data_IF_246918583908
#
_entry.id   IF_246918583908
#
_cell.length_a   1.000
_cell.length_b   1.000
_cell.length_c   1.000
_cell.angle_alpha   90.00
_cell.angle_beta   90.00
_cell.angle_gamma   90.00
#
_symmetry.space_group_name_H-M   'P 1'
#
loop_
_entity.id
_entity.type
_entity.pdbx_description
1 polymer ?
#
# COMPACT_ATOMS: atom_id res chain seq x y z
N UNK A 1 -19.29 -14.24 0.18
CA UNK A 1 -19.74 -13.74 -1.33
C UNK A 1 -20.39 -12.05 -0.80
N UNK A 2 -19.63 -11.15 -1.33
CA UNK A 2 -19.49 -9.79 -1.42
C UNK A 2 -21.01 -9.25 -2.04
N UNK A 3 -22.04 -9.26 -1.94
CA UNK A 3 -23.01 -8.76 -2.94
C UNK A 3 -23.02 -7.14 -2.45
N UNK A 4 -22.13 -6.59 -3.85
CA UNK A 4 -22.39 -5.22 -4.31
C UNK A 4 -22.66 -4.97 -5.71
N UNK A 5 -23.93 -4.57 -5.53
CA UNK A 5 -24.91 -4.13 -6.40
C UNK A 5 -24.52 -3.22 -7.07
N UNK A 6 -24.22 -2.64 -8.31
CA UNK A 6 -23.82 -1.79 -9.51
C UNK A 6 -24.64 -1.55 -10.27
N UNK A 7 -25.30 0.03 -10.06
CA UNK A 7 -26.18 0.65 -11.20
C UNK A 7 -25.61 0.62 -12.31
N UNK A 8 -26.55 1.20 -13.44
CA UNK A 8 -26.19 0.69 -14.57
C UNK A 8 -24.69 1.88 -15.27
N UNK A 9 -24.66 3.29 -14.32
CA UNK A 9 -24.02 3.72 -14.62
C UNK A 9 -22.55 4.30 -14.06
N UNK A 10 -22.15 3.84 -13.40
CA UNK A 10 -21.38 4.24 -12.20
C UNK A 10 -19.45 3.66 -12.42
N UNK A 11 -18.80 5.06 -12.81
CA UNK A 11 -17.72 4.89 -12.98
C UNK A 11 -16.67 4.50 -11.67
N UNK A 12 -17.15 3.80 -11.05
CA UNK A 12 -16.08 3.29 -9.75
C UNK A 12 -15.22 1.98 -9.81
N UNK A 13 -13.59 2.03 -9.83
CA UNK A 13 -13.28 0.94 -9.83
C UNK A 13 -13.32 0.29 -8.33
N UNK A 14 -13.89 -0.89 -9.11
CA UNK A 14 -13.63 -1.87 -7.65
C UNK A 14 -12.60 -2.75 -7.36
N UNK A 15 -12.06 -2.57 -6.12
CA UNK A 15 -10.94 -3.75 -5.46
C UNK A 15 -10.95 -4.64 -5.11
N UNK A 16 -10.44 -5.63 -5.54
CA UNK A 16 -10.21 -7.08 -5.60
C UNK A 16 -9.03 -7.63 -5.10
N UNK A 17 -9.22 -8.24 -3.92
CA UNK A 17 -8.12 -8.79 -3.01
C UNK A 17 -7.92 -9.60 -3.23
N UNK A 18 -8.42 -11.11 -3.81
CA UNK A 18 -8.29 -12.60 -4.14
C UNK A 18 -8.52 -12.58 -5.64
N UNK A 19 -8.18 -12.04 -6.83
CA UNK A 19 -8.27 -12.56 -7.89
C UNK A 19 -9.04 -14.01 -7.94
N UNK A 20 -8.52 -14.95 -8.25
CA UNK A 20 -8.36 -16.22 -7.86
C UNK A 20 -10.01 -17.30 -7.30
N UNK A 21 -10.19 -16.53 -6.35
CA UNK A 21 -11.74 -16.99 -6.09
C UNK A 21 -12.55 -15.84 -5.75
N UNK A 22 -12.65 -14.95 -6.90
CA UNK A 22 -13.63 -13.83 -7.69
C UNK A 22 -14.37 -14.46 -8.65
N UNK A 23 -15.33 -14.19 -8.57
CA UNK A 23 -16.89 -14.11 -9.74
C UNK A 23 -16.89 -12.88 -9.78
N UNK A 24 -17.05 -12.33 -11.36
CA UNK A 24 -17.92 -11.28 -11.55
C UNK A 24 -19.63 -11.56 -11.86
N UNK A 25 -20.78 -11.37 -11.46
CA UNK A 25 -21.72 -11.52 -11.88
C UNK A 25 -22.44 -10.19 -12.76
N UNK A 26 -22.67 -10.36 -14.03
CA UNK A 26 -23.98 -8.91 -14.57
C UNK A 26 -24.93 -9.58 -14.00
N UNK A 27 -26.33 -8.73 -13.58
CA UNK A 27 -27.15 -9.31 -13.35
C UNK A 27 -28.36 -7.79 -14.25
N UNK A 28 -28.89 -8.51 -15.01
CA UNK A 28 -30.25 -6.81 -15.50
C UNK A 28 -31.42 -7.14 -15.11
N UNK A 29 -31.96 -6.20 -14.24
CA UNK A 29 -33.39 -6.11 -14.14
C UNK A 29 -34.21 -4.85 -14.46
N UNK A 30 -35.60 -5.11 -14.62
CA UNK A 30 -36.39 -4.64 -15.05
C UNK A 30 -36.62 -3.25 -13.73
N UNK A 31 -36.86 -1.61 -14.08
CA UNK A 31 -37.04 -0.97 -12.85
C UNK A 31 -38.45 -0.67 -12.66
N UNK A 32 -39.39 -0.99 -13.93
CA UNK A 32 -40.75 -0.41 -13.51
C UNK A 32 -41.56 -1.84 -13.00
N UNK A 33 -41.97 -2.04 -11.78
CA UNK A 33 -42.60 -2.97 -10.96
C UNK A 33 -44.22 -3.60 -11.10
N UNK A 34 -44.37 -4.66 -12.26
CA UNK A 34 -45.66 -5.34 -12.14
C UNK A 34 -45.96 -6.44 -12.26
N UNK A 35 -44.37 -7.18 -11.65
CA UNK A 35 -43.36 -8.73 -12.13
C UNK A 35 -42.33 -9.13 -11.28
N UNK A 36 -41.51 -10.42 -12.32
CA UNK A 36 -40.23 -10.89 -12.20
C UNK A 36 -39.41 -9.96 -12.38
N UNK A 37 -38.50 -9.25 -11.85
CA UNK A 37 -37.75 -8.02 -11.91
C UNK A 37 -36.33 -8.71 -13.32
N UNK A 38 -36.25 -10.22 -13.12
CA UNK A 38 -34.88 -10.51 -13.33
C UNK A 38 -35.57 -10.52 -14.91
N UNK A 39 -34.16 -10.10 -16.05
CA UNK A 39 -34.01 -10.25 -17.36
C UNK A 39 -33.37 -11.01 -17.82
N UNK A 40 -32.01 -11.11 -16.93
CA UNK A 40 -31.05 -12.04 -16.95
C UNK A 40 -29.77 -11.68 -16.65
N UNK A 41 -29.00 -12.59 -16.30
CA UNK A 41 -27.54 -12.73 -15.55
C UNK A 41 -26.04 -13.45 -16.57
N UNK A 42 -25.17 -13.19 -16.24
CA UNK A 42 -24.22 -13.93 -17.06
C UNK A 42 -23.38 -13.79 -15.35
N UNK A 43 -22.10 -15.37 -15.20
CA UNK A 43 -21.15 -15.45 -14.01
C UNK A 43 -19.92 -15.97 -14.84
N UNK A 44 -19.06 -15.05 -14.85
CA UNK A 44 -17.65 -15.18 -15.15
C UNK A 44 -16.61 -14.93 -13.99
N UNK A 45 -15.54 -16.43 -14.17
CA UNK A 45 -14.46 -16.26 -12.94
C UNK A 45 -13.88 -14.99 -13.52
N UNK A 46 -13.16 -14.39 -12.75
CA UNK A 46 -12.26 -12.99 -12.86
C UNK A 46 -10.90 -13.45 -13.85
N UNK A 47 -10.37 -14.51 -13.57
CA UNK A 47 -9.36 -15.04 -14.47
C UNK A 47 -9.80 -15.24 -15.48
N UNK A 48 -11.02 -15.54 -16.06
CA UNK A 48 -11.10 -15.50 -17.66
C UNK A 48 -11.52 -14.16 -18.00
N UNK A 49 -11.72 -13.12 -17.59
CA UNK A 49 -11.87 -11.38 -18.06
C UNK A 49 -11.14 -11.07 -18.52
N UNK A 50 -11.70 -11.03 -20.10
CA UNK A 50 -10.27 -10.17 -20.86
C UNK A 50 -10.83 -8.68 -21.12
N UNK A 51 -9.55 -8.28 -21.27
CA UNK A 51 -9.67 -6.30 -21.27
C UNK A 51 -10.16 -6.03 -22.38
N UNK A 52 -10.93 -5.02 -22.13
CA UNK A 52 -11.26 -4.18 -24.13
C UNK A 52 -12.75 -4.31 -24.00
N UNK A 53 -13.47 -3.51 -25.43
CA UNK A 53 -14.62 -4.10 -25.42
C UNK A 53 -15.56 -5.53 -25.93
N UNK A 54 -16.61 -5.94 -25.07
CA UNK A 54 -16.87 -7.16 -25.08
C UNK A 54 -18.37 -7.27 -25.08
N UNK A 55 -18.95 -8.57 -25.76
CA UNK A 55 -20.13 -8.71 -25.56
C UNK A 55 -20.32 -9.40 -24.60
N UNK A 56 -20.94 -9.40 -23.65
CA UNK A 56 -21.68 -10.37 -22.75
C UNK A 56 -22.77 -10.79 -22.82
N UNK A 57 -22.93 -12.41 -23.00
CA UNK A 57 -24.51 -12.64 -23.30
C UNK A 57 -25.46 -12.97 -22.19
N UNK A 58 -26.62 -12.66 -22.16
CA UNK A 58 -27.18 -13.09 -21.02
C UNK A 58 -27.99 -14.45 -21.39
N UNK A 59 -28.30 -15.06 -19.65
CA UNK A 59 -28.72 -16.31 -19.51
C UNK A 59 -30.06 -16.17 -18.60
N UNK A 60 -31.13 -16.83 -19.37
CA UNK A 60 -32.59 -16.41 -18.30
C UNK A 60 -31.81 -16.80 -16.99
N UNK A 61 -33.63 -17.53 -15.76
CA UNK A 61 -32.80 -17.66 -14.38
C UNK A 61 -32.47 -19.25 -14.43
N UNK A 62 -32.93 -20.00 -15.67
CA UNK A 62 -32.55 -21.83 -15.68
C UNK A 62 -31.22 -21.92 -15.95
N UNK A 63 -30.94 -20.68 -16.50
CA UNK A 63 -28.88 -20.98 -17.03
C UNK A 63 -29.31 -20.95 -18.69
N UNK A 64 -30.48 -20.65 -19.22
CA UNK A 64 -30.56 -21.34 -20.81
C UNK A 64 -30.52 -19.58 -21.48
N UNK A 65 -29.32 -19.90 -22.30
CA UNK A 65 -29.24 -18.53 -23.97
C UNK A 65 -29.84 -17.56 -23.99
N UNK A 66 -30.38 -16.27 -23.23
CA UNK A 66 -31.40 -15.36 -24.25
C UNK A 66 -30.92 -15.31 -25.48
N UNK A 67 -31.25 -15.66 -27.10
CA UNK A 67 -31.06 -15.12 -27.99
C UNK A 67 -31.17 -13.56 -28.18
N UNK A 68 -30.39 -13.21 -28.61
CA UNK A 68 -30.10 -11.74 -29.22
C UNK A 68 -29.70 -10.40 -28.01
N UNK A 69 -29.77 -11.24 -26.33
CA UNK A 69 -29.94 -10.67 -25.47
C UNK A 69 -28.35 -10.36 -25.02
N UNK A 70 -27.83 -9.59 -24.81
CA UNK A 70 -26.16 -9.09 -24.69
C UNK A 70 -26.03 -7.63 -24.12
N UNK A 71 -24.91 -7.62 -23.20
CA UNK A 71 -24.58 -5.97 -22.95
C UNK A 71 -22.81 -5.96 -23.68
N UNK A 72 -22.71 -4.66 -24.10
CA UNK A 72 -21.73 -4.11 -24.28
C UNK A 72 -20.94 -3.51 -23.07
N UNK A 73 -19.75 -4.19 -23.21
CA UNK A 73 -19.02 -3.25 -21.93
C UNK A 73 -17.46 -3.38 -22.03
N UNK A 74 -17.03 -2.57 -21.56
CA UNK A 74 -15.30 -2.13 -21.44
C UNK A 74 -14.95 -2.91 -20.08
N UNK A 75 -13.96 -3.65 -20.17
CA UNK A 75 -13.77 -4.22 -19.09
C UNK A 75 -12.02 -4.10 -18.99
N UNK A 76 -11.61 -3.26 -17.46
CA UNK A 76 -10.60 -2.73 -17.42
C UNK A 76 -10.02 -3.16 -16.05
N UNK A 77 -8.79 -4.39 -16.33
CA UNK A 77 -8.24 -4.81 -14.94
C UNK A 77 -7.45 -4.03 -14.95
N UNK A 78 -6.86 -2.97 -13.89
CA UNK A 78 -5.99 -2.47 -13.21
C UNK A 78 -5.50 -3.16 -12.29
N UNK A 79 -4.31 -3.99 -12.02
CA UNK A 79 -3.88 -4.33 -10.51
C UNK A 79 -3.38 -3.00 -9.96
N UNK A 80 -3.67 -3.13 -8.77
CA UNK A 80 -3.16 -1.76 -7.95
C UNK A 80 -2.10 -1.97 -7.30
N UNK A 81 -1.34 -3.10 -8.18
CA UNK A 81 0.06 -3.20 -8.05
C UNK A 81 0.76 -3.55 -9.70
N UNK A 82 0.35 -2.65 -10.12
CA UNK A 82 0.64 -3.38 -11.87
C UNK A 82 1.32 -4.33 -12.46
N UNK A 83 0.46 -5.28 -12.99
CA UNK A 83 0.66 -6.83 -13.52
C UNK A 83 0.87 -6.03 -15.01
N UNK A 84 0.92 -5.24 -15.77
CA UNK A 84 1.51 -4.66 -16.96
C UNK A 84 2.69 -4.80 -17.42
N UNK A 85 3.64 -4.98 -18.48
CA UNK A 85 4.45 -4.89 -19.07
C UNK A 85 5.44 -3.28 -18.39
N UNK A 86 6.22 -3.68 -18.12
CA UNK A 86 7.34 -2.24 -17.56
C UNK A 86 7.44 -1.68 -19.00
N UNK A 87 6.20 -0.01 -18.46
CA UNK A 87 6.48 0.94 -19.42
C UNK A 87 7.97 1.56 -19.12
N UNK A 88 8.83 1.20 -19.90
CA UNK A 88 9.85 2.18 -19.66
C UNK A 88 9.75 3.39 -20.07
N UNK A 89 9.13 4.22 -18.68
CA UNK A 89 8.97 5.53 -19.05
C UNK A 89 10.13 6.55 -18.72
N UNK A 90 10.47 7.41 -19.46
CA UNK A 90 12.12 7.95 -19.18
C UNK A 90 12.05 8.57 -17.63
N UNK A 91 13.51 9.07 -17.11
CA UNK A 91 13.83 9.91 -16.37
C UNK A 91 12.99 11.19 -15.82
N UNK A 92 13.13 11.92 -17.08
CA UNK A 92 11.90 13.28 -17.54
C UNK A 92 10.72 13.20 -16.57
N UNK A 93 10.03 12.08 -16.29
CA UNK A 93 8.74 12.39 -15.79
C UNK A 93 8.64 12.94 -14.50
N UNK A 94 9.55 11.94 -13.74
CA UNK A 94 9.87 12.56 -12.28
C UNK A 94 9.83 13.92 -11.68
N UNK A 95 9.73 15.10 -12.51
CA UNK A 95 9.31 16.31 -12.02
C UNK A 95 7.18 16.43 -11.99
N UNK A 96 6.36 15.59 -12.67
CA UNK A 96 5.32 15.62 -12.93
C UNK A 96 4.76 14.78 -11.48
N UNK A 97 5.27 13.62 -10.99
CA UNK A 97 4.46 12.66 -10.31
C UNK A 97 4.44 13.53 -8.38
N UNK A 98 5.06 14.82 -8.28
CA UNK A 98 4.48 15.67 -7.22
C UNK A 98 3.28 16.49 -7.44
N UNK A 99 2.56 16.93 -8.36
CA UNK A 99 1.37 17.27 -9.02
C UNK A 99 0.27 16.36 -8.67
N UNK A 100 0.58 15.38 -8.86
CA UNK A 100 -0.93 14.16 -8.67
C UNK A 100 -0.89 13.62 -7.20
N UNK A 101 -0.60 14.08 -6.40
CA UNK A 101 -0.56 13.39 -5.03
C UNK A 101 -2.44 14.05 -4.31
N UNK A 102 -2.91 12.66 -3.78
CA UNK A 102 -3.67 12.97 -3.66
C UNK A 102 -4.20 13.29 -2.11
N UNK A 103 -4.07 14.47 -1.20
CA UNK A 103 -4.17 14.29 0.13
C UNK A 103 -5.43 14.22 1.06
N UNK A 104 -5.16 13.21 1.59
CA UNK A 104 -6.48 13.63 2.65
C UNK A 104 -7.10 14.88 3.22
N UNK A 105 -8.17 15.25 3.59
CA UNK A 105 -8.42 16.25 3.92
C UNK A 105 -9.55 16.74 4.77
N UNK A 106 -9.29 17.14 6.10
CA UNK A 106 -10.69 17.05 7.01
C UNK A 106 -12.07 17.85 6.27
N UNK A 107 -13.20 17.25 6.65
CA UNK A 107 -14.22 17.48 6.51
C UNK A 107 -15.06 18.92 7.91
N UNK A 108 -15.35 20.05 7.11
CA UNK A 108 -15.97 20.73 7.58
C UNK A 108 -16.99 20.63 8.56
N UNK A 109 -17.09 20.51 9.90
CA UNK A 109 -18.14 20.14 10.82
C UNK A 109 -19.82 21.31 10.92
N UNK A 110 -19.04 22.58 10.52
CA UNK A 110 -19.57 23.83 11.23
C UNK A 110 -19.70 23.98 12.96
N UNK A 111 -18.62 23.35 13.61
CA UNK A 111 -18.81 23.67 14.82
C UNK A 111 -17.36 24.58 15.37
N UNK A 112 -17.52 25.61 14.57
CA UNK A 112 -15.79 26.29 14.99
C UNK A 112 -14.97 25.80 15.95
N UNK A 113 -15.23 25.17 16.92
CA UNK A 113 -14.51 24.61 18.39
C UNK A 113 -13.90 23.68 18.05
N UNK A 114 -14.49 22.95 16.87
CA UNK A 114 -14.48 21.66 16.57
C UNK A 114 -13.44 22.01 15.43
N UNK A 115 -14.27 23.01 14.68
CA UNK A 115 -12.93 22.77 13.21
C UNK A 115 -11.79 23.54 13.72
N UNK A 116 -11.17 24.54 14.61
CA UNK A 116 -10.04 24.84 15.12
C UNK A 116 -9.59 23.80 15.40
N UNK A 117 -9.71 22.96 16.75
CA UNK A 117 -9.32 21.93 17.17
C UNK A 117 -8.33 20.93 15.70
N UNK A 118 -9.87 20.86 14.46
CA UNK A 118 -8.98 19.72 13.49
C UNK A 118 -8.30 20.60 12.43
N UNK A 119 -7.87 22.00 12.72
CA UNK A 119 -6.97 22.65 11.52
C UNK A 119 -5.70 22.27 11.03
N UNK A 120 -4.66 22.20 12.67
CA UNK A 120 -3.77 21.79 12.52
C UNK A 120 -3.29 20.25 12.08
N UNK A 121 -4.22 19.63 11.87
CA UNK A 121 -3.99 18.27 11.62
C UNK A 121 -3.53 18.39 9.79
N UNK A 122 -3.70 19.36 8.79
CA UNK A 122 -3.95 19.46 7.51
C UNK A 122 -2.18 19.58 7.23
N UNK A 123 -0.97 19.83 8.10
CA UNK A 123 0.11 19.57 7.74
C UNK A 123 0.73 18.52 7.78
N UNK A 124 0.65 17.80 9.15
CA UNK A 124 1.03 16.56 9.41
C UNK A 124 0.53 15.40 8.90
N UNK A 125 -0.95 15.31 8.35
CA UNK A 125 -1.67 14.51 7.34
C UNK A 125 -1.22 14.37 6.01
N UNK A 126 -0.53 15.60 5.44
CA UNK A 126 0.29 16.09 4.31
C UNK A 126 1.63 15.30 4.18
N UNK A 127 2.32 15.34 5.20
CA UNK A 127 3.76 14.82 5.48
C UNK A 127 3.69 13.45 5.72
N UNK A 128 2.33 12.60 6.24
CA UNK A 128 2.28 11.49 6.32
C UNK A 128 2.29 10.81 5.44
N UNK A 129 1.18 11.51 3.79
CA UNK A 129 1.15 10.90 2.79
C UNK A 129 2.27 10.83 1.97
N UNK A 130 3.21 12.13 2.03
CA UNK A 130 4.68 11.97 1.75
C UNK A 130 5.18 11.72 1.90
N UNK A 131 6.02 10.99 3.68
CA UNK A 131 7.04 10.08 3.59
C UNK A 131 6.31 8.83 2.80
N UNK A 132 5.29 7.94 2.96
CA UNK A 132 4.19 6.74 2.87
C UNK A 132 4.92 6.72 1.42
N UNK A 133 4.51 8.15 0.25
CA UNK A 133 4.62 7.62 -1.11
C UNK A 133 5.86 7.61 -1.16
N UNK A 134 6.68 8.56 -0.61
CA UNK A 134 8.38 8.44 -0.90
C UNK A 134 8.92 7.56 -0.39
N UNK A 135 8.93 6.81 0.87
CA UNK A 135 9.12 5.21 0.66
C UNK A 135 8.44 4.20 -0.06
N UNK A 136 7.64 4.29 -0.82
CA UNK A 136 6.93 3.29 -1.64
C UNK A 136 8.01 3.74 -3.19
N UNK A 137 7.66 4.79 -3.42
CA UNK A 137 8.75 5.19 -4.45
C UNK A 137 9.92 4.78 -4.48
N UNK A 138 10.52 4.81 -3.35
CA UNK A 138 11.72 4.45 -3.51
C UNK A 138 11.95 3.16 -3.48
N UNK A 139 11.17 2.39 -2.81
CA UNK A 139 11.56 0.49 -2.97
C UNK A 139 10.80 0.52 -4.82
N UNK A 140 10.09 0.93 -5.36
CA UNK A 140 9.69 0.31 -6.46
C UNK A 140 10.73 0.81 -7.67
N UNK A 141 11.74 2.21 -7.26
CA UNK A 141 12.68 2.35 -8.15
C UNK A 141 13.75 1.58 -7.63
N UNK A 142 13.93 1.31 -6.80
CA UNK A 142 14.58 0.14 -6.16
C UNK A 142 14.57 -0.84 -7.02
N UNK A 143 13.35 -1.62 -6.70
CA UNK A 143 12.97 -3.01 -7.68
C UNK A 143 13.35 -2.77 -8.98
N UNK A 144 13.09 -1.44 -9.49
CA UNK A 144 12.88 -1.60 -10.99
C UNK A 144 14.15 -1.60 -11.52
N UNK A 145 15.31 -1.38 -10.79
CA UNK A 145 16.52 -1.05 -11.40
C UNK A 145 17.33 -1.96 -10.89
N UNK A 146 16.76 -3.16 -10.42
CA UNK A 146 17.52 -4.62 -10.09
C UNK A 146 17.13 -5.58 -11.18
N UNK A 147 16.11 -4.62 -12.33
CA UNK A 147 15.55 -5.51 -13.22
C UNK A 147 14.08 -6.44 -12.97
N UNK A 148 13.40 -6.44 -11.54
CA UNK A 148 12.62 -6.87 -11.03
C UNK A 148 11.30 -6.29 -11.04
N UNK A 149 10.25 -7.37 -11.27
CA UNK A 149 8.78 -6.89 -11.11
C UNK A 149 8.62 -6.48 -9.78
N UNK A 150 7.60 -4.98 -9.31
CA UNK A 150 7.01 -5.05 -8.24
C UNK A 150 7.09 -5.35 -7.27
N UNK A 151 6.21 -6.56 -7.76
CA UNK A 151 6.10 -7.81 -6.30
C UNK A 151 7.57 -8.26 -5.97
N UNK A 152 8.64 -8.30 -6.47
CA UNK A 152 9.55 -9.24 -6.03
C UNK A 152 9.67 -8.39 -4.48
N UNK A 153 10.50 -9.65 -4.12
CA UNK A 153 10.98 -9.37 -2.70
C UNK A 153 12.33 -8.40 -2.60
N UNK A 154 12.50 -8.36 -1.57
CA UNK A 154 14.08 -7.50 -1.53
C UNK A 154 15.27 -8.66 -1.63
N UNK A 155 15.00 -9.67 -1.21
CA UNK A 155 15.90 -11.12 -0.98
C UNK A 155 16.12 -10.89 -2.70
N UNK A 156 15.11 -11.08 -3.46
CA UNK A 156 15.49 -11.13 -4.99
C UNK A 156 16.34 -10.05 -5.78
N UNK A 157 15.99 -8.36 -5.27
CA UNK A 157 16.57 -7.42 -5.79
C UNK A 157 18.03 -7.76 -5.34
N UNK A 158 18.45 -8.64 -3.85
CA UNK A 158 20.06 -8.36 -3.65
C UNK A 158 20.72 -9.23 -4.34
N UNK A 159 19.67 -10.58 -4.37
CA UNK A 159 20.79 -11.60 -5.31
C UNK A 159 21.22 -11.21 -6.63
N UNK A 160 20.19 -10.15 -7.80
CA UNK A 160 20.19 -9.71 -8.86
C UNK A 160 21.42 -8.78 -8.62
N UNK A 161 21.56 -8.08 -7.91
CA UNK A 161 22.30 -7.48 -7.56
C UNK A 161 23.57 -8.09 -6.85
N UNK A 162 24.05 -8.84 -6.28
CA UNK A 162 25.44 -9.61 -6.47
C UNK A 162 25.49 -9.96 -7.09
N UNK A 163 25.12 -11.15 -8.27
CA UNK A 163 25.92 -10.95 -9.44
C UNK A 163 26.19 -10.04 -10.25
N UNK A 164 25.90 -9.08 -10.17
CA UNK A 164 26.21 -7.47 -10.72
C UNK A 164 27.10 -6.93 -9.99
N UNK A 165 27.41 -7.16 -8.71
CA UNK A 165 29.15 -6.70 -7.64
C UNK A 165 29.70 -7.37 -7.69
N UNK A 166 29.62 -8.88 -7.52
CA UNK A 166 30.71 -10.45 -7.50
C UNK A 166 31.67 -9.81 -8.79
N UNK A 167 32.85 -9.82 -8.66
CA UNK A 167 34.39 -9.72 -9.77
C UNK A 167 34.52 -11.26 -9.27
N UNK A 168 34.98 -12.02 -10.21
CA UNK A 168 35.62 -13.38 -10.12
C UNK A 168 36.96 -13.48 -9.36
N UNK A 169 37.92 -12.54 -9.37
CA UNK A 169 39.01 -12.65 -8.68
C UNK A 169 39.32 -11.28 -7.63
N UNK A 170 37.97 -10.55 -6.97
CA UNK A 170 38.10 -9.35 -5.99
C UNK A 170 36.89 -9.12 -4.81
N UNK A 171 37.31 -8.59 -4.08
CA UNK A 171 36.85 -7.93 -3.10
C UNK A 171 34.74 -7.64 -4.07
N UNK A 172 34.22 -8.13 -3.38
CA UNK A 172 32.63 -7.32 -3.29
C UNK A 172 33.00 -5.93 -3.90
N UNK A 173 32.29 -5.60 -4.87
CA UNK A 173 31.83 -3.84 -5.38
C UNK A 173 31.17 -3.30 -4.14
N UNK A 174 30.68 -4.27 -3.36
CA UNK A 174 29.56 -3.16 -2.71
C UNK A 174 30.26 -4.30 -0.98
N UNK A 175 29.77 -3.35 0.29
CA UNK A 175 29.68 -4.08 1.23
C UNK A 175 28.39 -3.21 2.30
N UNK A 176 27.82 -4.18 2.81
CA UNK A 176 27.18 -3.57 3.93
C UNK A 176 27.46 -3.28 5.48
N UNK A 177 27.30 -1.71 5.41
CA UNK A 177 27.80 -1.33 6.56
C UNK A 177 26.23 -0.66 7.49
N UNK A 178 26.34 -0.50 8.93
CA UNK A 178 25.22 -0.13 9.86
C UNK A 178 25.20 0.86 9.50
N UNK A 179 24.83 2.61 9.27
CA UNK A 179 24.49 3.50 9.46
C UNK A 179 23.42 4.29 10.45
N UNK A 180 23.97 4.88 11.42
CA UNK A 180 22.54 5.13 12.45
C UNK A 180 21.85 3.54 13.01
N UNK A 181 22.48 2.46 13.06
CA UNK A 181 21.84 1.33 12.92
C UNK A 181 20.90 0.51 12.08
N UNK A 182 20.93 1.05 11.27
CA UNK A 182 20.54 0.50 9.68
C UNK A 182 21.14 0.46 9.17
N UNK A 183 21.01 -0.88 7.89
CA UNK A 183 21.77 -1.43 6.77
C UNK A 183 21.99 -0.61 5.90
N UNK A 184 22.79 -0.33 5.08
CA UNK A 184 23.16 0.77 4.50
C UNK A 184 24.16 -0.23 3.35
N UNK A 185 24.04 -0.12 2.22
CA UNK A 185 24.93 -0.64 1.53
C UNK A 185 26.00 0.81 0.47
N UNK A 186 26.94 0.00 0.88
CA UNK A 186 28.16 1.19 0.62
C UNK A 186 28.98 0.82 -0.79
N UNK A 187 29.04 1.61 -2.35
CA UNK A 187 29.69 1.12 -2.66
C UNK A 187 31.49 0.98 -2.67
N UNK A 188 32.13 -0.14 -2.54
CA UNK A 188 33.15 -0.19 -3.13
C UNK A 188 33.92 -0.36 -4.29
N UNK A 189 35.07 0.38 -4.20
CA UNK A 189 35.70 0.35 -6.13
C UNK A 189 35.16 0.47 -7.02
N UNK A 190 35.63 0.47 -8.07
CA UNK A 190 35.22 1.24 -9.51
C UNK A 190 34.03 0.26 -10.12
N UNK A 191 32.59 0.57 -9.55
CA UNK A 191 31.46 0.71 -9.90
C UNK A 191 30.96 1.26 -10.40
N UNK A 192 29.95 0.86 -11.94
CA UNK A 192 29.05 2.08 -12.92
C UNK A 192 28.39 2.96 -11.80
N UNK A 193 28.29 4.01 -12.18
CA UNK A 193 27.77 5.16 -11.22
C UNK A 193 26.31 5.07 -11.07
N UNK A 194 25.88 4.17 -12.17
CA UNK A 194 24.20 3.49 -11.94
C UNK A 194 23.88 2.80 -10.98
N UNK A 195 25.14 2.02 -10.39
CA UNK A 195 24.77 0.88 -9.18
C UNK A 195 25.43 1.59 -8.24
N UNK A 196 26.12 3.21 -8.19
CA UNK A 196 26.27 3.83 -7.30
C UNK A 196 25.04 4.80 -6.39
N UNK A 197 24.21 5.07 -7.43
CA UNK A 197 23.11 5.71 -7.53
C UNK A 197 22.25 4.64 -7.38
N UNK A 198 21.98 3.62 -7.25
CA UNK A 198 21.15 2.91 -6.98
C UNK A 198 21.17 2.21 -5.22
N UNK A 199 22.26 2.45 -4.98
CA UNK A 199 22.89 1.67 -3.78
C UNK A 199 22.30 3.29 -2.89
N UNK A 200 22.49 4.51 -3.25
CA UNK A 200 22.45 5.33 -2.60
C UNK A 200 20.62 5.73 -2.26
N UNK A 201 19.86 5.44 -3.23
CA UNK A 201 18.50 5.80 -3.43
C UNK A 201 17.68 4.92 -2.70
N UNK A 202 17.94 3.94 -2.25
CA UNK A 202 17.14 2.89 -0.97
C UNK A 202 17.62 3.62 0.07
N UNK A 203 17.08 4.47 0.64
CA UNK A 203 16.89 5.08 2.10
C UNK A 203 15.72 5.17 2.17
N UNK A 204 15.25 4.54 3.50
CA UNK A 204 13.79 4.39 4.29
C UNK A 204 14.03 5.19 5.56
N UNK A 205 15.62 5.97 5.70
CA UNK A 205 15.44 6.21 6.90
C UNK A 205 14.78 7.67 7.21
N UNK A 206 14.37 8.78 6.66
CA UNK A 206 13.18 9.51 6.53
C UNK A 206 12.10 8.84 6.86
N UNK A 207 11.36 7.90 6.44
CA UNK A 207 9.88 7.56 6.64
C UNK A 207 10.31 6.70 8.04
N UNK A 208 11.34 6.32 8.54
CA UNK A 208 11.53 5.61 9.70
C UNK A 208 11.43 6.86 11.27
N UNK A 209 12.68 7.85 10.73
CA UNK A 209 13.14 8.93 11.97
C UNK A 209 11.49 9.80 12.33
N UNK A 210 11.01 10.00 11.34
CA UNK A 210 10.23 11.29 11.17
C UNK A 210 8.80 10.23 11.32
N UNK A 211 8.21 9.38 11.41
CA UNK A 211 6.93 8.50 11.07
C UNK A 211 6.61 8.85 12.50
N UNK A 212 7.02 8.39 13.77
CA UNK A 212 6.19 8.39 14.78
C UNK A 212 6.41 10.13 15.11
N UNK A 213 7.09 10.98 15.15
CA UNK A 213 6.71 12.20 15.49
C UNK A 213 5.35 12.48 14.74
N UNK A 214 5.47 12.53 13.11
CA UNK A 214 3.88 12.96 12.59
C UNK A 214 3.17 12.09 13.11
N UNK A 215 2.90 11.00 13.55
CA UNK A 215 1.92 10.37 13.85
C UNK A 215 1.39 11.27 15.23
N UNK A 216 2.35 10.99 16.02
CA UNK A 216 2.27 11.42 17.32
C UNK A 216 1.11 13.39 17.51
N UNK A 217 1.39 14.34 16.20
CA UNK A 217 0.60 15.29 16.04
C UNK A 217 -0.65 14.79 15.32
N UNK A 218 -0.90 13.50 14.69
CA UNK A 218 -2.20 13.18 14.32
C UNK A 218 -3.12 12.50 15.61
N UNK A 219 -2.35 11.79 16.30
CA UNK A 219 -2.84 11.40 17.49
C UNK A 219 -3.59 12.60 18.38
N UNK A 220 -2.28 13.51 18.37
CA UNK A 220 -3.10 14.55 19.47
C UNK A 220 -3.88 15.34 19.05
N UNK A 221 -4.47 15.74 17.39
CA UNK A 221 -5.31 16.46 16.89
C UNK A 221 -6.81 15.48 17.22
N UNK A 222 -6.51 13.91 17.48
CA UNK A 222 -7.97 13.13 17.43
C UNK A 222 -8.33 12.81 18.78
N UNK A 223 -7.24 12.83 19.68
CA UNK A 223 -7.79 13.30 21.48
C UNK A 223 -8.13 14.35 21.60
N UNK A 224 -7.69 15.67 21.44
CA UNK A 224 -8.35 17.01 21.03
C UNK A 224 -9.94 16.88 20.87
N UNK A 225 -10.26 16.26 19.09
CA UNK A 225 -11.37 16.25 18.63
C UNK A 225 -12.33 15.07 19.59
N UNK A 226 -11.86 14.30 19.80
CA UNK A 226 -12.72 12.83 20.87
C UNK A 226 -13.04 13.99 22.47
N UNK A 227 -12.46 14.93 22.55
CA UNK A 227 -13.19 15.86 23.96
C UNK A 227 -14.50 16.24 23.58
N UNK A 228 -14.55 16.13 22.14
CA UNK A 228 -15.78 17.11 21.77
C UNK A 228 -17.27 16.08 21.89
N UNK A 229 -17.13 15.04 21.68
CA UNK A 229 -17.93 13.77 21.55
C UNK A 229 -18.86 13.62 21.83
N UNK A 230 -19.08 13.91 23.51
CA UNK A 230 -20.44 13.85 23.89
C UNK A 230 -20.82 15.22 24.05
N UNK A 231 -20.44 16.57 23.85
CA UNK A 231 -20.88 17.46 23.63
C UNK A 231 -21.22 18.22 22.21
N UNK A 232 -20.78 16.94 21.04
CA UNK A 232 -21.20 17.70 20.04
C UNK A 232 -22.47 18.29 19.44
N UNK A 233 -23.73 17.36 20.70
CA UNK A 233 -25.28 17.73 19.95
C UNK A 233 -25.53 18.96 20.15
N UNK A 234 -24.84 19.72 21.72
CA UNK A 234 -24.80 21.03 22.65
C UNK A 234 -24.22 21.80 21.76
N UNK A 235 -23.13 21.98 21.31
CA UNK A 235 -21.95 22.55 19.93
C UNK A 235 -22.86 23.08 19.24
N UNK A 236 -23.61 21.65 18.51
CA UNK A 236 -24.40 22.09 17.41
C UNK A 236 -25.20 22.63 16.85
N UNK A 237 -26.39 22.62 18.44
CA UNK A 237 -27.33 23.42 18.67
C UNK A 237 -27.19 24.84 19.13
N UNK A 238 -25.70 25.38 20.02
CA UNK A 238 -25.24 26.29 20.06
C UNK A 238 -24.80 27.38 19.09
N UNK A 239 -24.60 26.78 17.58
CA UNK A 239 -24.19 27.01 16.00
C UNK A 239 -25.47 27.27 15.29
N UNK A 240 -26.52 26.74 16.26
CA UNK A 240 -27.85 26.91 15.50
C UNK A 240 -27.94 25.61 14.08
N UNK A 241 -27.31 24.41 14.17
CA UNK A 241 -27.59 23.57 13.41
C UNK A 241 -28.77 22.26 14.15
N UNK A 242 -29.58 22.17 13.05
CA UNK A 242 -30.34 21.48 13.64
C UNK A 242 -31.25 20.42 12.83
N UNK A 243 -31.93 19.49 13.34
CA UNK A 243 -32.03 18.18 12.15
C UNK A 243 -30.85 17.88 11.32
N UNK A 244 -31.43 17.91 9.88
CA UNK A 244 -30.37 16.99 9.27
C UNK A 244 -28.88 18.09 9.21
N UNK A 245 -28.97 19.15 9.85
CA UNK A 245 -27.54 19.95 9.63
C UNK A 245 -26.87 19.58 10.85
N UNK A 246 -27.18 18.84 11.92
CA UNK A 246 -26.50 18.62 12.65
C UNK A 246 -26.39 17.33 12.96
N UNK A 247 -27.06 16.06 11.74
CA UNK A 247 -26.81 14.91 11.69
C UNK A 247 -25.58 14.99 10.57
N UNK A 248 -25.27 15.96 10.11
CA UNK A 248 -24.22 16.17 8.93
C UNK A 248 -22.91 16.32 9.88
N UNK A 249 -23.29 17.32 10.74
CA UNK A 249 -22.28 17.66 11.52
C UNK A 249 -21.77 16.02 12.43
N UNK A 250 -22.37 15.31 12.46
CA UNK A 250 -21.92 14.01 13.29
C UNK A 250 -20.96 13.21 12.14
N UNK A 251 -21.50 13.36 11.11
CA UNK A 251 -20.96 12.60 10.12
C UNK A 251 -19.61 13.14 9.69
N UNK A 252 -19.40 14.41 9.58
CA UNK A 252 -18.52 14.99 9.11
C UNK A 252 -17.16 14.62 10.65
N UNK A 253 -17.87 15.07 11.52
CA UNK A 253 -16.79 14.49 13.00
C UNK A 253 -16.36 12.96 13.14
N UNK A 254 -17.47 12.20 12.45
CA UNK A 254 -16.83 10.98 12.61
C UNK A 254 -16.33 10.47 11.43
N UNK A 255 -16.21 10.75 10.27
CA UNK A 255 -15.16 10.89 9.12
C UNK A 255 -13.93 11.47 9.66
N UNK A 256 -13.57 12.89 10.51
CA UNK A 256 -12.43 13.37 10.49
C UNK A 256 -11.56 12.09 11.30
N UNK A 257 -12.52 11.83 12.76
CA UNK A 257 -11.67 10.65 13.80
C UNK A 257 -11.78 9.30 13.15
N UNK A 258 -12.34 9.05 11.96
CA UNK A 258 -11.81 7.95 11.74
C UNK A 258 -10.21 8.07 10.30
N UNK A 259 -10.86 9.36 9.87
CA UNK A 259 -9.50 9.69 8.86
C UNK A 259 -8.43 9.74 9.41
N UNK A 260 -8.41 10.20 10.90
CA UNK A 260 -7.17 10.88 11.49
C UNK A 260 -6.26 9.42 12.07
N UNK A 261 -7.37 8.65 12.42
CA UNK A 261 -6.96 7.14 13.27
C UNK A 261 -6.42 6.27 11.94
N UNK A 262 -7.26 6.50 10.85
CA UNK A 262 -6.65 5.76 9.56
C UNK A 262 -5.32 5.76 9.02
N UNK A 263 -4.67 7.26 8.94
CA UNK A 263 -3.59 7.74 8.52
C UNK A 263 -2.59 7.18 9.48
N UNK A 264 -2.55 7.37 11.03
CA UNK A 264 -1.98 6.97 11.87
C UNK A 264 -1.58 5.66 11.47
N UNK A 265 -2.62 4.68 11.82
CA UNK A 265 -2.22 3.36 11.37
C UNK A 265 -1.49 3.13 10.07
N UNK A 266 -2.03 3.80 8.82
CA UNK A 266 -1.27 3.11 7.78
C UNK A 266 0.25 3.91 7.71
N UNK A 267 0.43 4.57 8.21
CA UNK A 267 1.78 5.47 8.74
C UNK A 267 2.75 4.45 9.47
N UNK A 268 2.10 3.62 10.89
CA UNK A 268 2.78 2.77 11.36
C UNK A 268 3.07 1.62 10.82
N UNK A 269 2.24 1.31 9.87
CA UNK A 269 2.04 0.08 8.80
C UNK A 269 3.28 0.29 7.69
N UNK A 270 3.65 1.59 6.86
CA UNK A 270 4.47 1.68 6.47
C UNK A 270 5.83 1.81 6.92
N UNK A 271 5.63 2.32 7.89
CA UNK A 271 6.95 2.00 8.96
C UNK A 271 7.95 0.97 9.04
N UNK A 272 6.76 -0.32 9.96
CA UNK A 272 6.66 -1.41 10.27
C UNK A 272 7.83 -1.94 8.99
N UNK A 273 6.23 -2.37 7.77
CA UNK A 273 7.10 -2.70 6.27
C UNK A 273 8.76 -2.32 5.68
N UNK A 274 9.05 -1.25 6.49
CA UNK A 274 10.44 -0.32 5.76
C UNK A 274 11.55 -1.29 6.48
N UNK A 275 11.12 -1.17 7.95
CA UNK A 275 12.24 -1.83 9.01
C UNK A 275 12.26 -3.52 8.67
N UNK A 276 10.83 -3.95 8.49
CA UNK A 276 10.89 -5.54 7.97
C UNK A 276 11.78 -5.46 6.59
N UNK A 277 11.43 -4.85 5.57
CA UNK A 277 12.62 -4.29 4.19
C UNK A 277 13.98 -4.33 4.31
N UNK A 278 14.65 -3.55 5.72
CA UNK A 278 16.05 -2.94 5.83
C UNK A 278 15.98 -4.37 6.32
N UNK A 279 15.13 -5.15 7.70
CA UNK A 279 15.97 -6.46 7.69
C UNK A 279 16.15 -7.63 6.86
N UNK A 280 15.25 -7.74 5.72
CA UNK A 280 15.19 -8.21 4.58
C UNK A 280 16.42 -8.03 3.77
N UNK A 281 16.99 -6.87 3.84
CA UNK A 281 18.01 -6.40 3.58
C UNK A 281 19.78 -6.85 3.82
N UNK A 282 19.21 -6.82 5.16
CA UNK A 282 20.43 -6.84 6.03
C UNK A 282 20.81 -8.50 5.72
N UNK A 283 19.90 -9.51 5.65
CA UNK A 283 20.03 -10.91 5.81
C UNK A 283 20.39 -11.28 4.28
N UNK A 284 20.14 -10.93 3.32
CA UNK A 284 20.12 -11.29 2.12
C UNK A 284 21.38 -10.40 1.49
N UNK A 285 21.94 -9.43 2.17
CA UNK A 285 23.84 -9.01 2.23
C UNK A 285 24.30 -10.07 2.41
N UNK A 286 24.24 -10.42 4.07
CA UNK A 286 24.60 -11.30 4.78
C UNK A 286 25.05 -12.69 3.90
N UNK A 287 23.89 -13.13 3.21
CA UNK A 287 23.85 -14.79 2.60
C UNK A 287 24.38 -14.39 1.14
N UNK A 288 24.61 -13.35 1.02
CA UNK A 288 25.86 -12.91 -0.33
C UNK A 288 27.21 -12.46 -0.19
N UNK A 289 27.74 -12.49 0.77
CA UNK A 289 28.68 -12.53 1.31
C UNK A 289 29.33 -11.09 1.72
N UNK A 290 28.23 -9.75 1.02
CA UNK A 290 28.29 -8.63 1.72
C UNK A 290 28.64 -7.95 2.91
N UNK A 291 29.00 -8.62 3.82
CA UNK A 291 29.15 -8.73 4.97
C UNK A 291 30.28 -7.78 5.25
N UNK A 292 30.86 -6.32 5.99
CA UNK A 292 32.34 -6.35 6.28
C UNK A 292 32.63 -6.61 7.41
N UNK A 293 33.70 -7.66 7.63
CA UNK A 293 34.37 -7.83 8.87
C UNK A 293 35.43 -7.01 9.68
N UNK A 294 34.61 -6.37 10.67
CA UNK A 294 34.97 -4.75 11.12
C UNK A 294 34.35 -5.41 12.80
N UNK A 295 35.02 -5.75 13.58
CA UNK A 295 35.33 -5.39 15.40
C UNK A 295 34.10 -5.50 16.12
N UNK A 296 34.02 -6.70 16.93
CA UNK A 296 33.91 -6.81 18.42
C UNK A 296 33.82 -5.50 19.21
N UNK A 297 32.77 -5.32 20.07
CA UNK A 297 32.00 -4.66 20.99
C UNK A 297 30.60 -4.92 21.35
N UNK A 298 29.79 -5.11 22.87
CA UNK A 298 29.48 -5.56 23.20
C UNK A 298 27.86 -5.72 22.83
N UNK A 299 27.30 -6.91 22.96
CA UNK A 299 26.17 -7.67 22.63
C UNK A 299 24.85 -6.73 23.52
N UNK A 300 24.12 -6.56 22.47
CA UNK A 300 22.49 -5.91 23.03
C UNK A 300 21.57 -6.07 21.82
N UNK A 301 20.74 -6.07 22.20
CA UNK A 301 19.40 -7.37 22.07
C UNK A 301 18.32 -6.93 20.79
N UNK A 302 18.84 -7.10 19.68
CA UNK A 302 17.71 -7.05 18.57
C UNK A 302 17.73 -8.25 17.79
N UNK A 303 18.93 -9.01 17.83
CA UNK A 303 19.14 -10.37 17.01
C UNK A 303 19.45 -11.67 17.95
N UNK A 304 18.49 -12.04 17.87
CA UNK A 304 17.97 -14.03 18.23
C UNK A 304 17.76 -14.61 16.65
N UNK A 305 19.21 -15.20 16.14
CA UNK A 305 18.52 -16.30 15.16
C UNK A 305 18.14 -17.19 15.34
N UNK A 306 16.76 -17.78 15.04
CA UNK A 306 16.28 -18.98 15.50
C UNK A 306 17.00 -20.28 14.40
N UNK A 307 17.90 -20.74 15.21
CA UNK A 307 18.96 -21.89 14.46
C UNK A 307 17.85 -23.14 14.44
N UNK A 308 17.87 -24.11 13.42
CA UNK A 308 17.64 -24.77 12.99
C UNK A 308 18.42 -25.99 13.77
N UNK A 309 16.63 -26.55 14.61
CA UNK A 309 17.30 -27.89 15.47
C UNK A 309 17.17 -28.98 14.40
N UNK A 310 18.31 -29.58 14.38
CA UNK A 310 18.44 -30.71 12.96
C UNK A 310 18.15 -32.27 14.50
N UNK A 311 17.13 -32.80 14.29
CA UNK A 311 17.32 -34.36 15.45
C UNK A 311 17.60 -35.29 14.62
N UNK A 312 19.32 -35.36 15.43
CA UNK A 312 19.49 -36.93 15.15
C UNK A 312 18.90 -37.75 16.56
N UNK A 313 18.04 -38.50 15.45
CA UNK A 313 17.75 -39.97 16.39
C UNK A 313 18.84 -40.19 16.20
N UNK A 314 19.64 -41.03 17.01
CA UNK A 314 20.47 -42.56 17.04
C UNK A 314 19.95 -43.41 17.69
N UNK A 315 19.67 -44.74 17.16
CA UNK A 315 19.31 -45.99 17.73
C UNK A 315 19.87 -46.41 18.92
N UNK A 316 19.39 -46.83 19.90
CA UNK A 316 19.72 -47.34 21.15
C UNK A 316 19.80 -49.38 20.53
N UNK A 317 20.60 -50.32 20.67
CA UNK A 317 20.57 -51.42 20.48
C UNK A 317 22.40 -51.80 20.45
N UNK A 318 23.08 -52.17 21.51
CA UNK A 318 23.08 -53.58 22.17
C UNK A 318 23.36 -53.55 23.88
#
# INVERSE_FOLDING_TARGET
MAHSSISPWGENPVGVNMPELALLRFVVLDDDYIGDDFIGQYSVAFECLQPGYRNVPLLGLAGDPLPHASLFVHVAVTNRRGGGKAQRRGLSVRRGVRRGREYVTLRNTGIKALDDTFRPASTPLREATDLREDAQSASMTFKEQCGLPPVAKLKQCIQSLATRLQTPEGPPGASMTLKDGYPHLEALGSITDTTRKLLSHYDMKQLIENADAVQERIAQVQREGMEFHEALPRLGEKEGLKGRKQSKALESFTWNITVLKGQCDLLHGAKADSLDALRQLALACEACGFTSTTSSGPSDPLYTPHGRRGSTHGNGRI
#
